data_IF_620465309749
#
_entry.id   IF_620465309749
#
_cell.length_a   1.000
_cell.length_b   1.000
_cell.length_c   1.000
_cell.angle_alpha   90.00
_cell.angle_beta   90.00
_cell.angle_gamma   90.00
#
_symmetry.space_group_name_H-M   'P 1'
#
loop_
_entity.id
_entity.type
_entity.pdbx_description
1 polymer ?
#
# COMPACT_ATOMS: atom_id res chain seq x y z
N UNK A 1 -7.41 23.42 22.02
CA UNK A 1 -8.52 22.76 21.54
C UNK A 1 -8.29 21.95 20.63
N UNK A 2 -7.91 20.41 20.71
CA UNK A 2 -7.56 19.71 19.16
C UNK A 2 -8.12 19.92 17.68
N UNK A 3 -8.79 20.82 16.80
CA UNK A 3 -8.77 20.72 15.87
C UNK A 3 -8.57 19.47 15.13
N UNK A 4 -9.11 18.93 15.44
CA UNK A 4 -9.15 17.03 14.23
C UNK A 4 -9.62 17.98 13.27
N UNK A 5 -8.64 17.83 12.32
CA UNK A 5 -8.39 18.02 10.81
C UNK A 5 -9.35 16.63 10.09
N UNK A 6 -10.69 16.43 10.42
CA UNK A 6 -11.42 15.30 9.74
C UNK A 6 -11.17 15.19 8.39
N UNK A 7 -10.96 16.35 7.42
CA UNK A 7 -11.02 16.22 5.92
C UNK A 7 -9.37 15.69 5.66
N UNK A 8 -8.31 16.01 6.57
CA UNK A 8 -6.84 15.71 6.40
C UNK A 8 -6.94 13.98 6.65
N UNK A 9 -7.64 13.64 7.64
CA UNK A 9 -7.69 12.06 7.50
C UNK A 9 -8.86 11.33 6.61
N UNK A 10 -9.55 12.09 6.28
CA UNK A 10 -10.58 11.26 4.93
C UNK A 10 -9.62 10.76 3.63
N UNK A 11 -8.72 12.50 3.77
CA UNK A 11 -8.05 12.86 2.46
C UNK A 11 -6.42 11.55 2.60
N UNK A 12 -6.32 11.29 3.38
CA UNK A 12 -5.25 10.48 3.89
C UNK A 12 -5.09 8.73 3.88
N UNK A 13 -6.94 8.56 3.71
CA UNK A 13 -7.36 7.18 3.85
C UNK A 13 -7.09 6.50 2.05
N UNK A 14 -6.24 5.28 2.14
CA UNK A 14 -5.98 4.76 0.93
C UNK A 14 -7.07 3.95 0.59
N UNK A 15 -7.52 2.70 1.72
CA UNK A 15 -8.22 1.68 1.74
C UNK A 15 -7.78 0.35 2.19
N UNK A 16 -8.51 -0.72 2.52
CA UNK A 16 -8.26 -1.93 3.33
C UNK A 16 -7.45 -3.06 3.12
N UNK A 17 -6.91 -3.18 3.81
CA UNK A 17 -5.94 -4.61 3.68
C UNK A 17 -5.80 -5.66 4.66
N UNK A 18 -5.32 -6.89 4.33
CA UNK A 18 -5.21 -7.80 5.38
C UNK A 18 -3.64 -8.06 5.93
N UNK A 19 -3.21 -7.22 5.01
CA UNK A 19 -1.47 -6.95 5.85
C UNK A 19 -0.66 -5.82 4.69
N UNK A 20 0.39 -5.26 5.18
CA UNK A 20 1.34 -4.45 4.25
C UNK A 20 1.60 -5.44 3.09
N UNK A 21 1.31 -6.60 3.37
CA UNK A 21 2.11 -7.34 1.81
C UNK A 21 0.88 -7.76 0.91
N UNK A 22 -0.55 -7.91 1.25
CA UNK A 22 -1.83 -8.31 1.12
C UNK A 22 -1.85 -6.31 0.09
N UNK A 23 -1.52 -5.39 0.21
CA UNK A 23 -1.85 -4.22 0.13
C UNK A 23 -0.42 -4.17 -1.10
N UNK A 24 0.44 -4.09 -0.98
CA UNK A 24 1.51 -4.38 -1.80
C UNK A 24 1.08 -5.07 -3.35
N UNK A 25 0.66 -6.29 -3.04
CA UNK A 25 -0.16 -7.22 -4.41
C UNK A 25 -1.00 -6.50 -4.99
N UNK A 26 -1.80 -5.67 -4.24
CA UNK A 26 -2.85 -5.23 -5.13
C UNK A 26 -2.81 -3.95 -5.33
N UNK A 27 -1.82 -3.03 -4.80
CA UNK A 27 -1.20 -1.79 -5.60
C UNK A 27 -0.09 -2.29 -6.46
N UNK A 28 0.63 -3.60 -6.75
CA UNK A 28 1.42 -3.92 -8.30
C UNK A 28 0.22 -4.27 -9.01
N UNK A 29 -0.78 -4.94 -8.63
CA UNK A 29 -1.66 -5.30 -9.85
C UNK A 29 -2.55 -4.59 -10.51
N UNK A 30 -2.77 -3.56 -9.23
CA UNK A 30 -4.07 -2.56 -9.93
C UNK A 30 -3.27 -1.20 -10.48
N UNK A 31 -2.21 -0.84 -10.70
CA UNK A 31 -1.35 0.37 -11.24
C UNK A 31 -0.23 -1.00 -12.27
N UNK A 32 -0.70 -2.00 -12.03
CA UNK A 32 -0.05 -2.57 -13.65
C UNK A 32 1.38 -2.71 -13.34
N UNK A 33 2.31 -2.52 -12.36
CA UNK A 33 3.84 -2.57 -12.02
C UNK A 33 4.56 -3.40 -12.94
N UNK A 34 4.15 -4.74 -12.87
CA UNK A 34 4.99 -5.69 -13.24
C UNK A 34 4.26 -6.30 -15.13
N UNK A 35 3.18 -5.37 -15.19
CA UNK A 35 2.70 -5.78 -17.24
C UNK A 35 3.96 -5.84 -18.02
N UNK A 36 5.18 -5.05 -18.18
CA UNK A 36 6.01 -5.65 -19.01
C UNK A 36 7.04 -6.50 -18.31
N UNK A 37 7.15 -7.22 -17.13
CA UNK A 37 7.85 -7.79 -17.06
C UNK A 37 7.12 -9.71 -17.45
N UNK A 38 7.57 -10.18 -18.33
CA UNK A 38 7.13 -11.45 -18.75
C UNK A 38 6.38 -12.51 -17.01
N UNK A 39 5.51 -12.95 -17.13
CA UNK A 39 4.40 -13.67 -16.68
C UNK A 39 5.55 -14.92 -15.37
N UNK A 40 6.26 -15.69 -16.39
CA UNK A 40 7.18 -16.65 -15.97
C UNK A 40 8.13 -15.67 -14.74
N UNK A 41 8.62 -14.46 -15.07
CA UNK A 41 9.33 -13.68 -13.80
C UNK A 41 8.45 -13.03 -12.99
N UNK A 42 7.79 -12.79 -12.93
CA UNK A 42 6.37 -12.15 -11.87
C UNK A 42 6.17 -12.64 -10.62
N UNK A 43 6.12 -14.20 -10.49
CA UNK A 43 6.40 -15.20 -9.53
C UNK A 43 7.27 -15.02 -8.83
N UNK A 44 8.69 -14.55 -9.14
CA UNK A 44 9.65 -13.95 -8.20
C UNK A 44 9.48 -12.64 -7.53
N UNK A 45 8.73 -11.45 -8.21
CA UNK A 45 8.29 -10.12 -7.39
C UNK A 45 8.44 -10.54 -6.04
N UNK A 46 9.25 -10.31 -5.26
CA UNK A 46 9.17 -9.92 -3.61
C UNK A 46 7.77 -9.12 -3.08
N UNK A 47 6.79 -9.19 -2.79
CA UNK A 47 5.77 -8.42 -2.30
C UNK A 47 6.22 -7.80 -0.96
N UNK A 48 6.45 -8.55 0.21
CA UNK A 48 6.87 -8.19 1.35
C UNK A 48 8.08 -7.17 1.26
N UNK A 49 9.12 -7.41 0.58
CA UNK A 49 10.34 -6.85 0.29
C UNK A 49 9.39 -5.41 0.05
N UNK A 50 8.65 -5.31 -1.07
CA UNK A 50 8.18 -4.17 -1.47
C UNK A 50 7.15 -3.10 -1.09
N UNK A 51 6.34 -4.16 0.09
CA UNK A 51 5.26 -3.33 1.13
C UNK A 51 6.08 -2.66 1.85
N UNK A 52 7.20 -3.48 2.50
CA UNK A 52 8.50 -2.52 3.46
C UNK A 52 8.93 -1.22 3.12
N UNK A 53 8.91 -1.05 1.57
CA UNK A 53 9.57 -0.14 1.01
C UNK A 53 8.15 1.41 1.42
N UNK A 54 6.96 1.09 0.89
CA UNK A 54 6.20 1.74 0.99
C UNK A 54 5.67 2.15 1.96
N UNK A 55 5.90 1.15 2.81
CA UNK A 55 5.21 1.70 4.48
C UNK A 55 6.43 2.08 5.04
N UNK A 56 7.48 2.54 4.39
CA UNK A 56 8.64 2.81 5.07
C UNK A 56 8.40 5.10 4.24
N UNK A 57 8.42 4.75 3.32
CA UNK A 57 8.49 5.74 2.30
C UNK A 57 7.22 7.28 2.62
N UNK A 58 5.98 6.50 2.82
CA UNK A 58 4.84 7.37 3.49
C UNK A 58 3.73 6.92 3.73
N UNK A 59 3.39 5.09 3.78
CA UNK A 59 2.32 5.08 3.58
C UNK A 59 2.18 4.09 5.32
N UNK A 60 1.05 4.55 5.75
CA UNK A 60 0.60 3.88 7.51
C UNK A 60 -0.36 2.46 7.40
N UNK A 61 -0.31 1.48 8.18
CA UNK A 61 -0.93 -0.01 7.96
C UNK A 61 -1.19 -0.02 9.87
N UNK A 62 -2.67 0.50 9.66
CA UNK A 62 -3.41 0.58 11.03
C UNK A 62 -4.72 -0.29 11.29
N UNK A 63 -4.92 -1.39 11.97
CA UNK A 63 -5.96 -2.00 11.69
C UNK A 63 -6.82 -2.41 10.95
N UNK A 64 -6.07 -3.20 9.46
CA UNK A 64 -6.81 -3.17 8.34
C UNK A 64 -6.83 -2.46 7.19
N UNK A 65 -6.47 -0.94 7.64
CA UNK A 65 -6.78 0.27 6.83
C UNK A 65 -5.22 1.14 6.62
N UNK A 66 -5.30 1.51 5.65
CA UNK A 66 -3.91 1.77 4.91
C UNK A 66 -4.29 3.19 4.90
N UNK A 67 -3.43 4.06 4.93
CA UNK A 67 -3.10 6.04 5.52
C UNK A 67 -1.96 5.84 4.49
N UNK A 68 -2.25 6.79 3.84
CA UNK A 68 -1.12 8.01 3.42
C UNK A 68 -0.75 9.42 3.98
N UNK A 69 0.50 9.43 4.40
CA UNK A 69 1.24 10.35 5.21
C UNK A 69 1.85 11.69 4.33
#
# INVERSE_FOLDING_TARGET
>A
TGECDYDAFDDAYYGEAESEEDFAYGFVEDNGLLNEVPESLRVYFDYEAYARDLFSDGYVFHDGYVFRN
#
